data_IF_098682347862
#
_entry.id   IF_098682347862
#
_cell.length_a   1.000
_cell.length_b   1.000
_cell.length_c   1.000
_cell.angle_alpha   90.00
_cell.angle_beta   90.00
_cell.angle_gamma   90.00
#
_symmetry.space_group_name_H-M   'P 1'
#
loop_
_entity.id
_entity.type
_entity.pdbx_description
1 polymer ?
#
# COMPACT_ATOMS: atom_id res chain seq x y z
N UNK A 1 -18.79 43.41 10.36
CA UNK A 1 -19.81 43.33 10.33
C UNK A 1 -20.46 42.50 9.79
N UNK A 2 -20.96 42.87 8.42
CA UNK A 2 -21.51 42.09 7.29
C UNK A 2 -20.62 41.06 6.43
N UNK A 3 -19.68 41.74 6.19
CA UNK A 3 -18.52 41.09 5.21
C UNK A 3 -18.37 39.73 5.88
N UNK A 4 -17.81 40.05 7.11
CA UNK A 4 -16.95 38.30 7.79
C UNK A 4 -18.21 37.75 8.47
N UNK A 5 -19.30 37.99 8.52
CA UNK A 5 -20.47 36.88 8.70
C UNK A 5 -20.53 36.25 7.52
N UNK A 6 -20.51 36.79 6.14
CA UNK A 6 -20.68 36.14 4.80
C UNK A 6 -19.51 35.38 4.48
N UNK A 7 -18.12 35.72 5.47
CA UNK A 7 -17.08 34.27 5.29
C UNK A 7 -17.15 33.74 6.19
N UNK A 8 -17.75 33.79 7.03
CA UNK A 8 -17.92 32.84 7.87
C UNK A 8 -18.98 31.21 7.47
N UNK A 9 -19.94 31.92 7.19
CA UNK A 9 -21.07 31.37 6.38
C UNK A 9 -20.82 30.34 4.81
N UNK A 10 -19.74 30.96 3.82
CA UNK A 10 -19.19 30.82 2.76
C UNK A 10 -18.18 29.20 3.56
N UNK A 11 -17.24 29.64 4.65
CA UNK A 11 -16.57 28.67 4.67
C UNK A 11 -16.90 27.53 5.86
N UNK A 12 -18.20 27.90 6.48
CA UNK A 12 -19.03 26.90 6.93
C UNK A 12 -19.26 25.94 6.33
N UNK A 13 -19.95 26.46 4.76
CA UNK A 13 -20.77 25.75 3.52
C UNK A 13 -19.92 24.93 3.17
N UNK A 14 -18.43 25.87 2.87
CA UNK A 14 -17.13 24.55 2.63
C UNK A 14 -17.00 23.47 3.24
N UNK A 15 -17.17 23.42 4.60
CA UNK A 15 -16.34 22.74 5.43
C UNK A 15 -17.90 21.23 5.92
N UNK A 16 -18.72 22.01 6.00
CA UNK A 16 -20.15 20.95 5.51
C UNK A 16 -19.94 20.17 4.18
N UNK A 17 -19.72 20.96 3.14
CA UNK A 17 -19.63 19.81 1.78
C UNK A 17 -18.43 18.93 1.72
N UNK A 18 -16.95 19.32 2.53
CA UNK A 18 -16.02 18.44 1.82
C UNK A 18 -16.33 17.73 3.21
N UNK A 19 -17.22 17.85 4.13
CA UNK A 19 -17.42 16.84 5.36
C UNK A 19 -18.55 15.44 4.85
N UNK A 20 -19.25 16.01 4.17
CA UNK A 20 -20.60 15.47 2.90
C UNK A 20 -19.76 14.27 2.10
N UNK A 21 -19.05 14.94 0.98
CA UNK A 21 -18.25 14.16 0.22
C UNK A 21 -17.26 13.01 1.07
N UNK A 22 -16.54 13.37 1.90
CA UNK A 22 -15.51 12.68 2.46
C UNK A 22 -17.02 11.52 3.59
N UNK A 23 -17.89 11.64 3.79
CA UNK A 23 -18.64 10.64 4.38
C UNK A 23 -19.14 9.39 2.96
N UNK A 24 -19.62 10.36 2.40
CA UNK A 24 -19.99 9.18 0.59
C UNK A 24 -18.85 8.39 -0.08
N UNK A 25 -17.30 9.12 0.18
CA UNK A 25 -16.22 8.62 -0.38
C UNK A 25 -15.73 7.36 0.78
N UNK A 26 -16.05 7.54 1.80
CA UNK A 26 -16.21 6.37 2.99
C UNK A 26 -17.32 5.10 3.11
N UNK A 27 -17.82 5.35 2.79
CA UNK A 27 -19.04 4.77 2.10
C UNK A 27 -19.65 3.68 1.21
N UNK A 28 -18.56 4.34 0.04
CA UNK A 28 -18.54 3.75 -1.29
C UNK A 28 -17.37 2.66 -0.99
N UNK A 29 -17.70 0.70 -1.10
CA UNK A 29 -16.97 0.04 -1.00
C UNK A 29 -15.75 -0.09 -1.62
N UNK A 30 -16.28 0.53 -3.37
CA UNK A 30 -14.66 0.72 -4.15
C UNK A 30 -13.63 1.28 -3.41
N UNK A 31 -13.82 2.69 -2.80
CA UNK A 31 -13.30 3.75 -2.47
C UNK A 31 -12.22 3.24 -1.39
N UNK A 32 -12.95 2.61 0.05
CA UNK A 32 -12.85 1.91 0.60
C UNK A 32 -11.98 1.32 0.35
N UNK A 33 -12.07 -0.01 -0.31
CA UNK A 33 -10.82 -0.98 -0.71
C UNK A 33 -9.75 -0.48 -0.65
N UNK A 34 -9.50 0.38 -1.91
CA UNK A 34 -8.18 1.13 -2.39
C UNK A 34 -7.89 1.87 -1.16
N UNK A 35 -8.49 3.06 -0.46
CA UNK A 35 -8.13 3.25 0.95
C UNK A 35 -7.56 2.52 1.93
N UNK A 36 -7.83 1.26 2.26
CA UNK A 36 -7.70 0.17 3.37
C UNK A 36 -6.34 -0.27 2.94
N UNK A 37 -6.24 -0.47 1.53
CA UNK A 37 -4.86 -1.45 1.11
C UNK A 37 -4.03 -0.05 1.45
N UNK A 38 -4.31 0.97 0.93
CA UNK A 38 -3.14 2.19 0.81
C UNK A 38 -2.56 1.73 1.68
N UNK A 39 -3.43 2.43 2.99
CA UNK A 39 -3.26 3.08 4.54
C UNK A 39 -2.46 1.66 4.93
N UNK A 40 -2.75 0.73 5.03
CA UNK A 40 -1.94 -0.58 5.60
C UNK A 40 -0.32 -0.48 4.59
N UNK A 41 -0.35 -0.70 3.14
CA UNK A 41 0.90 -0.86 2.77
C UNK A 41 1.79 0.52 2.81
N UNK A 42 1.50 1.49 2.92
CA UNK A 42 2.47 2.36 3.15
C UNK A 42 2.44 2.52 4.37
N UNK A 43 2.03 2.24 5.38
CA UNK A 43 2.20 1.90 7.08
C UNK A 43 3.53 0.97 6.95
N UNK A 44 3.34 -0.53 6.34
CA UNK A 44 4.79 -1.34 6.13
C UNK A 44 5.45 -0.67 4.91
N UNK A 45 5.21 0.13 4.22
CA UNK A 45 6.19 0.66 3.41
C UNK A 45 7.25 1.88 4.26
N UNK A 46 6.36 3.14 5.02
CA UNK A 46 7.69 3.79 5.85
C UNK A 46 8.14 3.20 7.13
N UNK A 47 7.69 1.71 7.44
CA UNK A 47 8.66 0.59 8.39
C UNK A 47 9.91 0.26 7.36
N UNK A 48 9.89 -0.69 6.16
CA UNK A 48 10.89 -0.63 5.14
C UNK A 48 11.62 -0.17 5.26
N UNK A 49 11.35 0.90 4.69
CA UNK A 49 11.98 2.39 4.30
C UNK A 49 13.22 2.83 5.45
N UNK A 50 12.28 3.06 6.69
CA UNK A 50 13.13 3.76 8.01
C UNK A 50 14.42 2.66 8.51
N UNK A 51 14.21 1.06 8.38
CA UNK A 51 14.96 0.05 8.82
C UNK A 51 15.49 -0.76 7.72
N UNK A 52 15.46 -0.41 7.02
CA UNK A 52 16.15 -1.42 5.84
C UNK A 52 17.96 -1.05 5.69
N UNK A 53 18.29 0.35 6.09
CA UNK A 53 19.61 0.43 6.30
C UNK A 53 20.33 -0.16 7.48
N UNK A 54 19.69 -0.16 8.48
CA UNK A 54 20.02 -1.32 9.33
C UNK A 54 19.55 -2.58 9.25
N UNK A 55 19.05 -3.41 8.50
CA UNK A 55 18.92 -4.55 7.85
C UNK A 55 19.94 -5.14 7.05
N UNK A 56 20.67 -4.00 6.13
CA UNK A 56 21.63 -4.08 5.06
C UNK A 56 23.06 -3.71 6.63
N UNK A 57 23.03 -3.31 7.18
CA UNK A 57 24.25 -3.28 8.18
C UNK A 57 24.47 -4.85 9.40
N UNK A 58 23.04 -5.17 9.59
CA UNK A 58 23.24 -6.79 10.33
C UNK A 58 23.21 -7.64 9.22
N UNK A 59 22.96 -7.68 8.42
CA UNK A 59 23.76 -8.62 7.06
C UNK A 59 25.03 -8.37 6.83
N UNK A 60 26.12 -7.34 7.09
CA UNK A 60 27.23 -6.84 6.91
C UNK A 60 28.23 -7.09 7.75
N UNK A 61 27.74 -7.40 9.30
CA UNK A 61 28.30 -7.41 10.26
C UNK A 61 29.61 -8.34 10.26
N UNK A 62 30.15 -7.92 10.92
CA UNK A 62 31.69 -9.05 10.91
C UNK A 62 32.03 -9.72 9.60
N UNK A 63 31.88 -9.04 8.53
CA UNK A 63 32.86 -9.04 7.45
C UNK A 63 33.40 -7.70 6.76
N UNK A 64 34.66 -8.48 5.92
CA UNK A 64 35.03 -7.27 5.43
C UNK A 64 34.69 -6.28 4.04
N UNK A 65 33.52 -6.18 4.07
CA UNK A 65 32.32 -5.59 3.51
C UNK A 65 32.36 -3.71 3.21
N UNK A 66 33.29 -3.35 3.51
CA UNK A 66 33.34 -1.28 3.59
C UNK A 66 32.87 -0.99 2.50
N UNK A 67 32.88 -1.46 1.01
CA UNK A 67 32.91 -1.27 -0.40
C UNK A 67 31.13 -1.17 -0.67
N UNK A 68 30.63 -2.38 0.34
CA UNK A 68 29.15 -2.46 -0.10
C UNK A 68 28.35 -1.41 0.56
N UNK A 69 28.61 -0.88 2.25
CA UNK A 69 28.17 0.33 2.78
C UNK A 69 27.98 1.32 1.80
N UNK A 70 28.97 1.51 0.83
CA UNK A 70 28.86 2.89 -0.02
C UNK A 70 28.35 2.90 -0.93
N UNK A 71 27.37 1.26 -1.63
CA UNK A 71 26.05 0.93 -2.77
C UNK A 71 25.15 1.36 -2.10
N UNK A 72 24.39 1.45 -1.13
CA UNK A 72 23.37 1.84 -0.23
C UNK A 72 22.55 2.78 -1.22
N UNK A 73 23.08 4.00 -1.27
CA UNK A 73 22.71 4.99 -2.01
C UNK A 73 22.51 4.83 -3.05
N UNK A 74 23.44 3.89 -4.51
CA UNK A 74 23.16 3.92 -5.53
C UNK A 74 22.11 2.80 -5.66
N UNK A 75 21.85 1.65 -5.26
CA UNK A 75 20.80 0.99 -4.64
C UNK A 75 19.57 1.70 -4.67
N UNK A 76 19.44 2.86 -3.58
CA UNK A 76 18.23 3.85 -3.21
C UNK A 76 18.12 4.45 -5.12
N UNK A 77 18.97 5.03 -5.28
CA UNK A 77 18.57 6.19 -6.67
C UNK A 77 18.38 4.91 -7.82
N UNK A 78 18.84 3.22 -7.85
CA UNK A 78 18.25 2.44 -9.15
C UNK A 78 16.71 2.40 -8.40
N UNK A 79 16.85 1.95 -7.02
CA UNK A 79 15.28 1.61 -7.37
C UNK A 79 13.94 2.68 -7.23
N UNK A 80 14.50 3.72 -6.87
CA UNK A 80 13.93 5.08 -7.34
C UNK A 80 13.35 5.06 -8.60
N UNK A 81 14.32 5.15 -9.96
CA UNK A 81 14.31 5.33 -11.08
C UNK A 81 13.42 4.25 -11.82
N UNK A 82 13.81 3.28 -10.87
CA UNK A 82 12.81 1.53 -11.85
C UNK A 82 11.35 1.61 -11.12
N UNK A 83 11.28 1.94 -9.70
CA UNK A 83 9.98 2.43 -9.28
C UNK A 83 9.11 3.34 -9.91
N UNK A 84 10.21 4.28 -10.21
CA UNK A 84 9.21 5.29 -10.95
C UNK A 84 8.95 5.00 -12.68
N UNK A 85 9.78 4.68 -13.41
CA UNK A 85 9.25 4.05 -14.85
C UNK A 85 8.14 2.85 -14.77
N UNK A 86 8.39 1.95 -13.64
CA UNK A 86 6.73 0.97 -13.72
C UNK A 86 5.85 1.55 -13.33
N UNK A 87 5.96 2.85 -12.30
CA UNK A 87 4.50 3.54 -11.87
C UNK A 87 4.09 4.03 -13.06
N UNK A 88 5.06 4.69 -13.65
CA UNK A 88 4.17 5.34 -15.15
C UNK A 88 3.90 4.87 -16.49
N UNK A 89 4.30 3.37 -16.09
CA UNK A 89 3.76 2.53 -17.40
C UNK A 89 2.56 1.90 -16.55
N UNK A 90 2.40 1.16 -15.42
CA UNK A 90 1.52 1.00 -14.81
C UNK A 90 0.03 2.01 -14.52
N UNK A 91 0.26 3.01 -14.71
CA UNK A 91 -0.65 4.29 -14.78
C UNK A 91 -1.20 4.40 -16.06
N UNK A 92 -0.95 4.02 -17.19
CA UNK A 92 -1.24 3.72 -18.46
C UNK A 92 -2.01 2.78 -18.75
N UNK A 93 -1.59 1.59 -17.97
CA UNK A 93 -3.12 0.34 -18.47
C UNK A 93 -3.99 0.80 -18.14
N UNK A 94 -5.03 0.42 -19.21
CA UNK A 94 -6.54 0.39 -18.69
C UNK A 94 -6.67 -1.02 -18.58
N UNK A 95 -6.93 -1.24 -17.21
CA UNK A 95 -7.44 -2.80 -16.68
C UNK A 95 -8.87 -2.70 -15.92
N UNK A 96 -9.89 -3.15 -16.49
CA UNK A 96 -10.78 -3.36 -15.26
C UNK A 96 -10.77 -3.65 -14.05
N UNK A 97 -10.69 -2.50 -13.20
CA UNK A 97 -9.64 -2.91 -11.60
C UNK A 97 -11.36 -2.81 -10.62
N UNK A 98 -12.83 -3.15 -11.24
CA UNK A 98 -13.18 -3.47 -10.76
C UNK A 98 -13.74 -4.92 -10.58
N UNK A 99 -13.13 -5.30 -11.61
CA UNK A 99 -12.89 -7.00 -11.42
C UNK A 99 -11.61 -7.65 -11.23
N UNK A 100 -10.94 -6.59 -11.29
CA UNK A 100 -9.13 -7.48 -10.86
C UNK A 100 -8.67 -6.66 -9.69
N UNK A 101 -9.24 -5.73 -9.47
CA UNK A 101 -8.67 -4.92 -8.32
C UNK A 101 -8.02 -6.00 -7.07
N UNK A 102 -9.38 -6.82 -6.58
CA UNK A 102 -9.20 -7.73 -5.32
C UNK A 102 -7.95 -8.94 -5.54
N UNK A 103 -8.03 -9.72 -6.74
CA UNK A 103 -7.13 -10.59 -7.25
C UNK A 103 -5.64 -9.85 -7.22
N UNK A 104 -5.51 -8.90 -7.91
CA UNK A 104 -4.41 -7.83 -7.80
C UNK A 104 -3.89 -7.40 -6.48
N UNK A 105 -4.35 -6.64 -5.61
CA UNK A 105 -4.29 -6.26 -4.18
C UNK A 105 -3.61 -7.83 -3.39
N UNK A 106 -4.52 -9.15 -3.86
CA UNK A 106 -4.14 -10.00 -3.19
C UNK A 106 -2.92 -10.42 -3.95
N UNK A 107 -2.58 -10.79 -4.84
CA UNK A 107 -1.02 -11.03 -5.22
C UNK A 107 0.08 -10.47 -4.79
N UNK A 108 -0.54 -9.01 -5.10
CA UNK A 108 0.92 -8.40 -5.08
C UNK A 108 0.98 -7.82 -3.30
N UNK A 109 0.34 -8.21 -2.76
CA UNK A 109 0.32 -8.21 -0.93
C UNK A 109 1.01 -9.45 -0.86
N UNK A 110 0.71 -11.09 -1.28
CA UNK A 110 1.70 -11.95 -1.20
C UNK A 110 2.84 -11.84 -1.28
N UNK A 111 3.24 -11.20 -2.68
CA UNK A 111 4.16 -11.29 -3.11
C UNK A 111 5.40 -10.08 -2.34
N UNK A 112 4.86 -9.10 -1.86
CA UNK A 112 5.12 -8.37 -0.96
C UNK A 112 6.00 -9.14 0.03
N UNK A 113 5.24 -9.68 0.65
CA UNK A 113 5.16 -10.21 1.79
C UNK A 113 6.67 -11.70 1.91
N UNK A 114 6.44 -11.92 0.38
CA UNK A 114 7.35 -13.44 0.41
C UNK A 114 8.92 -12.70 -0.02
N UNK A 115 9.14 -11.48 -0.79
CA UNK A 115 9.94 -10.93 -0.89
C UNK A 115 10.85 -10.24 0.29
N UNK A 116 9.73 -9.47 1.06
CA UNK A 116 10.25 -9.31 2.37
C UNK A 116 10.50 -10.43 3.43
N UNK A 117 9.96 -11.33 3.06
CA UNK A 117 11.32 -12.37 4.29
C UNK A 117 11.93 -13.14 3.60
N UNK A 118 12.73 -13.43 1.97
CA UNK A 118 13.35 -14.02 1.51
C UNK A 118 14.45 -12.62 1.89
N UNK A 119 14.45 -11.49 1.79
CA UNK A 119 15.41 -10.27 2.14
C UNK A 119 15.34 -10.01 3.37
N UNK A 120 14.44 -10.72 4.44
CA UNK A 120 15.07 -10.83 5.74
C UNK A 120 15.98 -12.12 6.01
N UNK A 121 15.48 -13.22 5.42
CA UNK A 121 16.39 -14.35 5.03
C UNK A 121 17.84 -14.42 5.03
N UNK A 122 18.42 -13.76 3.77
CA UNK A 122 19.36 -13.87 3.34
C UNK A 122 20.35 -13.12 3.84
N UNK A 123 21.42 -14.30 3.59
CA UNK A 123 22.80 -13.32 4.06
C UNK A 123 23.75 -12.62 3.32
N UNK A 124 23.38 -12.48 1.97
CA UNK A 124 24.24 -12.37 0.57
C UNK A 124 23.35 -10.90 0.66
N UNK A 125 24.12 -9.54 0.65
CA UNK A 125 23.56 -8.05 0.52
C UNK A 125 23.38 -7.79 -0.66
N UNK A 126 23.50 -8.81 -1.77
CA UNK A 126 23.25 -8.46 -3.06
C UNK A 126 21.92 -8.77 -3.73
N UNK A 127 21.49 -10.04 -2.84
CA UNK A 127 20.21 -10.59 -2.66
C UNK A 127 19.14 -9.97 -2.00
N UNK A 128 19.62 -8.91 -0.91
CA UNK A 128 18.85 -8.02 0.39
C UNK A 128 18.22 -6.70 -1.17
N UNK A 129 19.71 -6.46 -1.57
CA UNK A 129 19.19 -5.05 -2.84
C UNK A 129 18.29 -5.27 -4.12
N UNK A 130 18.88 -6.59 -4.59
CA UNK A 130 17.57 -6.65 -5.77
C UNK A 130 15.80 -7.46 -5.27
N UNK A 131 15.89 -8.18 -3.75
CA UNK A 131 14.76 -8.16 -3.62
C UNK A 131 13.71 -6.59 -2.71
N UNK A 132 14.89 -5.46 -2.11
CA UNK A 132 14.25 -4.49 -1.91
C UNK A 132 13.81 -3.26 -3.02
N UNK A 133 14.70 -3.71 -4.03
CA UNK A 133 14.33 -3.24 -5.46
C UNK A 133 13.25 -4.08 -6.24
N UNK A 134 12.96 -5.27 -5.99
CA UNK A 134 11.62 -5.48 -6.48
C UNK A 134 10.34 -5.36 -6.02
N UNK A 135 10.59 -5.41 -4.87
CA UNK A 135 9.43 -4.75 -3.56
C UNK A 135 8.87 -3.38 -3.75
N UNK A 136 9.62 -2.82 -3.66
CA UNK A 136 9.57 -1.39 -4.61
C UNK A 136 9.09 -0.89 -5.48
N UNK A 137 9.37 -1.61 -6.90
CA UNK A 137 8.86 -1.75 -7.74
C UNK A 137 7.52 -1.76 -7.58
N UNK A 138 6.91 -2.88 -6.99
CA UNK A 138 4.84 -4.02 -6.54
C UNK A 138 4.66 -3.06 -6.15
N UNK A 139 5.05 -2.17 -5.14
CA UNK A 139 4.33 -0.99 -4.09
C UNK A 139 4.15 -0.06 -4.85
N UNK A 140 4.92 0.34 -5.73
CA UNK A 140 5.09 1.90 -6.07
C UNK A 140 4.15 1.68 -7.37
N UNK A 141 4.36 0.99 -7.78
CA UNK A 141 3.17 0.35 -9.19
C UNK A 141 1.94 0.48 -8.27
N UNK A 142 1.55 -0.56 -7.35
CA UNK A 142 0.04 -0.57 -7.21
C UNK A 142 -0.01 1.10 -6.26
N UNK A 143 0.52 1.40 -5.38
CA UNK A 143 0.15 2.54 -5.22
C UNK A 143 -0.45 3.77 -5.98
N UNK A 144 0.22 3.78 -7.47
CA UNK A 144 0.05 4.54 -8.32
C UNK A 144 -1.61 4.11 -8.93
N UNK A 145 -1.67 2.83 -8.98
CA UNK A 145 -3.22 2.36 -9.01
C UNK A 145 -3.65 2.60 -8.19
N UNK A 146 -3.98 2.66 -7.09
CA UNK A 146 -4.73 2.77 -5.74
C UNK A 146 -4.96 4.13 -5.54
N UNK A 147 -3.91 4.96 -6.20
CA UNK A 147 -4.58 6.87 -6.02
C UNK A 147 -5.53 6.62 -6.80
N UNK A 148 -4.82 6.28 -8.39
CA UNK A 148 -5.74 6.80 -9.86
C UNK A 148 -7.04 6.31 -9.38
N UNK A 149 -7.34 4.76 -8.82
CA UNK A 149 -8.69 4.47 -8.37
C UNK A 149 -9.27 4.93 -7.61
N UNK A 150 -9.22 5.91 -6.51
CA UNK A 150 -9.27 6.34 -5.90
C UNK A 150 -9.76 8.02 -6.25
N UNK A 151 -8.86 8.32 -7.01
CA UNK A 151 -9.28 9.52 -7.53
C UNK A 151 -10.32 9.66 -8.28
N UNK A 152 -10.63 8.53 -9.63
CA UNK A 152 -11.71 8.15 -10.35
C UNK A 152 -13.47 8.53 -9.54
N UNK A 153 -13.07 8.15 -8.21
CA UNK A 153 -14.38 7.56 -8.34
C UNK A 153 -14.88 8.26 -6.50
N UNK A 154 -14.08 9.56 -5.82
CA UNK A 154 -13.82 10.68 -5.28
C UNK A 154 -14.14 11.87 -5.75
N UNK A 155 -15.04 13.12 -5.39
CA UNK A 155 -15.38 14.62 -5.65
C UNK A 155 -13.78 15.35 -5.85
N UNK A 156 -13.73 15.63 -7.33
CA UNK A 156 -12.65 16.75 -7.33
C UNK A 156 -12.12 17.59 -6.37
N UNK A 157 -13.19 17.89 -6.01
CA UNK A 157 -12.98 19.52 -4.97
C UNK A 157 -12.60 18.79 -3.47
N UNK A 158 -12.76 17.86 -3.19
CA UNK A 158 -12.62 16.91 -1.76
C UNK A 158 -11.54 15.93 -1.76
N UNK A 159 -10.80 15.50 -2.59
CA UNK A 159 -10.13 14.17 -3.28
C UNK A 159 -8.84 14.80 -2.03
N UNK A 160 -8.50 15.92 -2.36
CA UNK A 160 -6.98 16.39 -1.19
C UNK A 160 -7.43 15.77 0.41
N UNK A 161 -8.39 16.13 0.86
CA UNK A 161 -9.11 15.57 2.13
C UNK A 161 -9.26 13.97 2.72
N UNK A 162 -9.57 12.86 1.52
CA UNK A 162 -9.74 11.97 1.41
C UNK A 162 -8.22 11.07 1.56
N UNK A 163 -7.30 11.82 0.32
CA UNK A 163 -5.86 12.21 0.56
C UNK A 163 -5.11 11.56 1.43
N UNK A 164 -5.55 12.90 2.34
CA UNK A 164 -4.71 13.40 3.34
C UNK A 164 -4.58 12.69 4.56
N UNK A 165 -6.13 12.34 4.73
CA UNK A 165 -6.62 11.40 6.10
C UNK A 165 -6.15 9.89 5.78
N UNK A 166 -6.42 9.44 4.55
CA UNK A 166 -6.24 7.92 4.20
C UNK A 166 -4.49 7.72 4.58
N UNK A 167 -3.55 8.52 4.26
CA UNK A 167 -2.51 9.01 4.17
C UNK A 167 -2.23 9.19 6.43
N UNK A 168 -3.17 9.84 6.98
CA UNK A 168 -2.50 10.43 8.09
C UNK A 168 -3.14 8.85 8.69
N UNK A 169 -4.35 8.10 8.50
CA UNK A 169 -4.03 6.68 9.11
C UNK A 169 -2.66 5.64 8.84
N UNK A 170 -2.39 6.00 7.63
CA UNK A 170 -1.29 5.05 7.68
C UNK A 170 -0.18 5.45 8.12
N UNK A 171 0.07 6.64 8.79
CA UNK A 171 1.25 7.76 9.71
C UNK A 171 0.95 7.32 11.26
N UNK A 172 -0.42 7.24 11.41
CA UNK A 172 -0.51 6.68 12.84
C UNK A 172 -0.31 5.29 12.87
N UNK A 173 -0.79 4.57 12.05
CA UNK A 173 -0.56 2.82 12.09
C UNK A 173 1.12 2.48 11.84
N UNK A 174 1.87 3.37 11.59
CA UNK A 174 3.21 3.37 11.32
C UNK A 174 3.82 3.63 12.59
N UNK A 175 3.18 4.60 13.61
CA UNK A 175 4.00 5.54 14.75
C UNK A 175 3.45 3.85 15.68
N UNK A 176 2.17 3.60 15.49
CA UNK A 176 1.86 2.23 16.61
C UNK A 176 2.74 1.10 16.25
N UNK A 177 3.14 0.63 15.22
CA UNK A 177 4.01 -0.44 14.65
C UNK A 177 5.37 -0.48 14.95
N UNK A 178 5.75 0.82 14.99
CA UNK A 178 7.28 1.52 15.56
C UNK A 178 7.36 1.15 17.23
N UNK A 179 6.42 2.03 17.83
CA UNK A 179 6.19 1.65 19.27
C UNK A 179 6.89 0.73 19.61
N UNK A 180 5.72 -0.76 19.14
CA UNK A 180 5.39 -2.04 19.63
C UNK A 180 6.46 -2.55 18.91
N UNK A 181 7.12 -2.58 18.08
CA UNK A 181 8.39 -3.53 17.22
C UNK A 181 9.21 -3.04 17.22
N UNK A 182 9.67 -2.24 17.41
CA UNK A 182 11.19 -0.96 17.88
C UNK A 182 11.55 -0.68 18.95
N UNK A 183 10.73 -0.44 19.76
CA UNK A 183 10.83 0.16 21.20
C UNK A 183 10.58 -0.77 22.35
N UNK A 184 9.00 -1.20 22.05
CA UNK A 184 8.60 -2.24 23.18
C UNK A 184 9.41 -3.61 22.98
N UNK A 185 9.14 -3.96 21.64
CA UNK A 185 10.18 -5.72 22.20
C UNK A 185 11.26 -5.44 21.66
N UNK A 186 11.88 -4.08 21.27
CA UNK A 186 13.15 -4.26 20.54
C UNK A 186 13.87 -5.64 19.85
N UNK A 187 13.24 -5.06 18.63
CA UNK A 187 13.50 -6.50 17.96
C UNK A 187 14.87 -6.23 16.83
N UNK A 188 15.94 -6.92 16.45
CA UNK A 188 17.01 -6.80 15.73
C UNK A 188 16.02 -6.60 14.70
N UNK A 189 16.99 -6.04 13.28
CA UNK A 189 16.27 -5.40 12.22
C UNK A 189 15.86 -6.27 10.92
N UNK A 190 16.33 -7.75 11.37
CA UNK A 190 16.20 -9.02 10.72
C UNK A 190 14.86 -9.47 11.54
N UNK A 191 13.99 -9.56 12.70
CA UNK A 191 13.28 -9.68 13.10
C UNK A 191 11.92 -9.06 13.34
N UNK A 192 12.17 -7.98 12.85
CA UNK A 192 11.15 -6.89 12.24
C UNK A 192 10.57 -7.05 10.76
N UNK A 193 11.54 -7.09 10.09
CA UNK A 193 11.31 -7.33 8.69
C UNK A 193 10.85 -8.72 8.29
N UNK A 194 10.82 -9.97 9.57
CA UNK A 194 10.34 -11.07 9.23
C UNK A 194 8.58 -10.46 9.89
N UNK A 195 8.37 -9.61 10.79
CA UNK A 195 7.25 -9.54 11.27
C UNK A 195 6.57 -8.57 10.06
N UNK A 196 7.34 -7.76 9.38
CA UNK A 196 6.45 -6.94 8.03
C UNK A 196 6.10 -7.78 7.04
N UNK A 197 6.77 -9.00 6.93
CA UNK A 197 7.00 -10.09 5.85
C UNK A 197 5.27 -10.48 6.13
N UNK A 198 4.86 -10.81 7.75
CA UNK A 198 3.83 -11.61 8.55
C UNK A 198 2.57 -10.87 8.04
N UNK A 199 2.97 -9.40 7.95
CA UNK A 199 2.22 -8.42 8.02
C UNK A 199 1.51 -8.45 6.53
N UNK A 200 2.33 -7.86 5.63
CA UNK A 200 1.94 -8.29 3.88
C UNK A 200 0.97 -9.59 4.08
N UNK A 201 1.76 -10.56 4.38
CA UNK A 201 0.80 -11.88 4.10
C UNK A 201 -0.45 -12.21 4.31
N UNK A 202 -0.95 -11.29 5.72
CA UNK A 202 -1.98 -11.07 6.43
C UNK A 202 -2.84 -10.28 5.76
N UNK A 203 -2.35 -9.09 4.90
CA UNK A 203 -3.30 -8.39 4.36
C UNK A 203 -3.48 -8.79 2.48
N UNK A 204 -2.72 -9.42 2.35
CA UNK A 204 -2.80 -10.62 1.28
C UNK A 204 -4.32 -11.62 1.50
N UNK A 205 -4.08 -12.23 2.56
CA UNK A 205 -5.13 -13.16 3.16
C UNK A 205 -6.47 -12.45 3.21
N UNK A 206 -7.03 -11.44 3.79
CA UNK A 206 -7.82 -10.33 3.75
C UNK A 206 -8.07 -10.54 1.70
N UNK A 207 -7.54 -9.91 1.60
CA UNK A 207 -7.80 -9.95 -0.11
C UNK A 207 -8.15 -10.93 -0.89
N UNK A 208 -7.42 -12.23 -0.45
CA UNK A 208 -8.04 -13.03 -1.12
C UNK A 208 -8.98 -13.83 -0.65
N UNK A 209 -9.49 -13.78 0.78
CA UNK A 209 -10.72 -14.23 1.00
C UNK A 209 -12.01 -13.36 0.06
N UNK A 210 -11.65 -11.98 -0.40
CA UNK A 210 -12.40 -10.81 -0.83
C UNK A 210 -12.63 -11.78 -2.32
N UNK A 211 -11.19 -11.83 -2.82
CA UNK A 211 -10.99 -12.83 -4.00
C UNK A 211 -12.29 -13.88 -4.36
N UNK A 212 -12.10 -14.65 -3.64
CA UNK A 212 -12.38 -15.95 -3.15
C UNK A 212 -14.02 -15.68 -3.44
N UNK A 213 -14.79 -14.90 -2.90
CA UNK A 213 -15.70 -14.40 -2.69
C UNK A 213 -16.94 -13.68 -3.67
N UNK A 214 -15.99 -13.02 -4.27
CA UNK A 214 -16.20 -12.07 -5.81
C UNK A 214 -16.22 -13.35 -6.99
N UNK A 215 -15.31 -14.13 -6.70
CA UNK A 215 -15.23 -15.38 -7.89
C UNK A 215 -16.55 -16.41 -7.53
N UNK A 216 -16.34 -16.96 -6.25
CA UNK A 216 -17.60 -17.44 -5.97
C UNK A 216 -19.52 -16.85 -6.31
N UNK A 217 -19.40 -15.70 -6.35
CA UNK A 217 -20.52 -14.85 -6.15
C UNK A 217 -20.41 -15.17 -8.07
N UNK A 218 -19.49 -14.57 -8.97
CA UNK A 218 -19.81 -14.69 -10.20
C UNK A 218 -19.73 -15.75 -10.68
N UNK A 219 -19.72 -17.43 -10.41
CA UNK A 219 -20.36 -18.76 -10.76
C UNK A 219 -21.69 -18.67 -10.07
N UNK A 220 -21.69 -18.45 -9.21
CA UNK A 220 -23.23 -18.49 -8.88
C UNK A 220 -24.42 -18.23 -9.75
N UNK A 221 -23.96 -16.50 -9.89
CA UNK A 221 -24.12 -15.69 -10.86
C UNK A 221 -24.36 -16.06 -12.36
N UNK A 222 -23.32 -16.76 -12.77
CA UNK A 222 -23.48 -17.44 -14.45
C UNK A 222 -24.05 -18.52 -14.30
N UNK A 223 -24.10 -19.27 -13.18
CA UNK A 223 -24.94 -20.79 -13.39
C UNK A 223 -26.52 -20.66 -13.48
N UNK A 224 -26.90 -19.34 -12.36
CA UNK A 224 -28.66 -19.01 -12.71
C UNK A 224 -29.18 -18.93 -14.00
N UNK A 225 -27.92 -17.69 -14.47
CA UNK A 225 -28.18 -17.12 -16.14
C UNK A 225 -28.91 -18.32 -17.09
N UNK A 226 -27.96 -19.10 -17.27
CA UNK A 226 -28.17 -20.58 -17.82
C UNK A 226 -29.41 -21.37 -17.24
N UNK A 227 -29.65 -21.05 -15.73
CA UNK A 227 -30.79 -21.95 -15.89
C UNK A 227 -31.92 -21.06 -16.30
N UNK A 228 -31.60 -20.24 -16.03
CA UNK A 228 -33.05 -19.26 -16.69
C UNK A 228 -33.36 -19.06 -18.12
N UNK A 229 -32.70 -19.50 -19.06
CA UNK A 229 -32.43 -19.45 -20.83
C UNK A 229 -33.01 -21.33 -20.56
N UNK A 230 -32.67 -21.97 -19.82
CA UNK A 230 -33.29 -23.69 -20.02
C UNK A 230 -34.68 -23.76 -19.55
N UNK A 231 -35.45 -23.03 -18.90
CA UNK A 231 -36.38 -23.51 -18.36
C UNK A 231 -38.04 -22.20 -18.98
#
# INVERSE_FOLDING_TARGET
>A
MGREKQEINSSLQGFQLLWTDFKVAFTDTYVLKWAFWWALATCGYYQILAYIQLLWEEILMGRDTEYYTKLNGAVEAIYTLMSAMAAFAFGKIKINWSLYGEPVLFLCSIAIGLIVLLMSQTTLILVAYVTYIAYTIIYNSMITIANSEMAKNVNPDSYGLIFGFTLFVALVLQTILTAVVVHLFNLSARKQFEIYSCYFCFLGLIFGIKTVNQFVKWCYRKRRDVGSISA
#
